data_IF_740474397822
#
_entry.id   IF_740474397822
#
_cell.length_a   1.000
_cell.length_b   1.000
_cell.length_c   1.000
_cell.angle_alpha   90.00
_cell.angle_beta   90.00
_cell.angle_gamma   90.00
#
_symmetry.space_group_name_H-M   'P 1'
#
loop_
_entity.id
_entity.type
_entity.pdbx_description
1 polymer ?
#
# COMPACT_ATOMS: atom_id res chain seq x y z
N UNK A 1 -18.25 3.93 -2.77
CA UNK A 1 -16.83 4.54 -2.75
C UNK A 1 -15.95 3.54 -3.97
N UNK A 2 -15.70 4.37 -5.27
CA UNK A 2 -14.41 4.31 -5.70
C UNK A 2 -13.34 4.57 -5.00
N UNK A 3 -12.35 3.73 -5.40
CA UNK A 3 -10.70 3.78 -5.22
C UNK A 3 -10.09 3.14 -6.91
N UNK A 4 -9.06 4.34 -6.51
CA UNK A 4 -8.16 4.33 -7.88
C UNK A 4 -6.45 3.87 -7.31
N UNK A 5 -6.09 2.91 -8.15
CA UNK A 5 -4.88 2.18 -7.50
C UNK A 5 -3.86 2.44 -8.34
N UNK A 6 -3.01 2.73 -7.62
CA UNK A 6 -1.54 2.48 -8.84
C UNK A 6 -0.17 1.96 -7.97
N UNK A 7 0.47 1.48 -8.81
CA UNK A 7 1.57 0.82 -8.80
C UNK A 7 2.66 1.70 -8.62
N UNK A 8 3.52 1.27 -7.94
CA UNK A 8 5.01 2.27 -7.98
C UNK A 8 5.98 1.84 -9.53
N UNK A 9 6.35 2.39 -10.08
CA UNK A 9 7.98 2.21 -11.39
C UNK A 9 9.01 1.69 -10.38
N UNK A 10 9.32 2.31 -9.63
CA UNK A 10 10.41 2.38 -8.90
C UNK A 10 10.46 1.52 -7.82
N UNK A 11 9.66 1.34 -7.16
CA UNK A 11 9.40 0.15 -5.84
C UNK A 11 8.52 -0.84 -6.13
N UNK A 12 8.93 -2.19 -6.22
CA UNK A 12 7.96 -3.18 -6.00
C UNK A 12 7.29 -3.54 -5.14
N UNK A 13 5.75 -4.21 -5.53
CA UNK A 13 4.91 -4.02 -4.11
C UNK A 13 4.83 -3.33 -3.76
N UNK A 14 4.42 -1.72 -4.33
CA UNK A 14 4.51 -0.71 -3.58
C UNK A 14 3.07 -0.29 -4.37
N UNK A 15 1.74 0.22 -3.70
CA UNK A 15 0.64 0.53 -4.19
C UNK A 15 0.38 2.00 -3.20
N UNK A 16 -0.08 3.07 -4.14
CA UNK A 16 -0.56 4.01 -3.81
C UNK A 16 -2.23 3.91 -3.78
N UNK A 17 -3.12 4.03 -3.04
CA UNK A 17 -4.78 4.23 -2.91
C UNK A 17 -5.23 5.63 -3.22
N UNK A 18 -6.20 5.87 -4.17
CA UNK A 18 -6.85 7.85 -4.05
C UNK A 18 -8.16 7.41 -4.72
N UNK A 19 -8.81 8.37 -3.90
CA UNK A 19 -10.25 8.46 -4.10
C UNK A 19 -10.72 9.28 -5.76
N UNK A 20 -9.62 9.38 -6.26
CA UNK A 20 -10.05 9.92 -7.77
C UNK A 20 -8.56 9.96 -8.43
N UNK A 21 -9.17 9.42 -9.78
CA UNK A 21 -8.32 9.65 -10.91
C UNK A 21 -7.36 10.72 -11.16
N UNK A 22 -5.59 9.85 -11.15
CA UNK A 22 -4.65 11.44 -11.35
C UNK A 22 -4.96 12.76 -10.24
N UNK A 23 -5.55 12.33 -9.14
CA UNK A 23 -5.73 13.18 -7.95
C UNK A 23 -4.46 12.51 -7.21
N UNK A 24 -3.41 13.57 -7.20
CA UNK A 24 -2.63 13.43 -6.02
C UNK A 24 -2.09 14.51 -4.63
N UNK A 25 -3.25 15.15 -4.94
CA UNK A 25 -2.99 16.21 -4.09
C UNK A 25 -2.88 16.57 -3.08
N UNK A 26 -3.75 15.44 -2.19
CA UNK A 26 -3.39 15.42 -0.80
C UNK A 26 -1.80 14.68 -0.42
N UNK A 27 -1.62 13.82 -1.10
CA UNK A 27 -0.36 12.81 -0.88
C UNK A 27 1.06 13.94 -0.95
N UNK A 28 1.48 13.61 0.05
CA UNK A 28 2.95 14.62 0.31
C UNK A 28 4.25 14.00 -0.99
N UNK A 29 4.81 15.46 -1.05
CA UNK A 29 5.60 15.54 -1.92
C UNK A 29 6.97 14.45 -2.01
N UNK A 30 7.15 14.17 -0.43
CA UNK A 30 8.04 13.25 -0.20
C UNK A 30 7.69 11.79 -0.69
N UNK A 31 6.85 11.44 -0.24
CA UNK A 31 6.10 10.16 -0.20
C UNK A 31 6.03 10.01 -1.95
N UNK A 32 5.17 11.09 -2.87
CA UNK A 32 5.36 10.63 -4.79
C UNK A 32 6.90 11.21 -4.61
N UNK A 33 7.78 11.48 -4.65
CA UNK A 33 9.29 11.55 -5.02
C UNK A 33 10.02 9.95 -4.67
N UNK A 34 9.17 9.57 -3.69
CA UNK A 34 9.93 8.08 -3.22
C UNK A 34 9.57 7.12 -4.35
N UNK A 35 7.62 7.60 -4.54
CA UNK A 35 6.89 6.64 -5.13
C UNK A 35 7.50 6.57 -6.89
N UNK A 36 7.78 7.95 -7.54
CA UNK A 36 8.19 7.88 -8.52
C UNK A 36 6.92 8.38 -9.57
N UNK A 37 6.94 7.95 -10.69
CA UNK A 37 5.87 7.55 -11.49
C UNK A 37 4.81 6.93 -11.53
N UNK A 38 3.44 7.07 -10.67
CA UNK A 38 2.24 6.60 -10.38
C UNK A 38 1.97 6.27 -11.79
N UNK A 39 1.57 4.42 -11.43
CA UNK A 39 1.22 3.62 -13.10
C UNK A 39 -0.13 3.20 -12.79
N UNK A 40 -1.28 3.76 -13.26
CA UNK A 40 -2.74 2.85 -13.08
C UNK A 40 -2.66 1.47 -12.93
N UNK A 41 -2.63 1.11 -11.77
CA UNK A 41 -2.85 -0.46 -11.91
C UNK A 41 -4.51 -0.92 -11.70
N UNK A 42 -4.99 -0.69 -11.30
CA UNK A 42 -6.79 -0.92 -11.51
C UNK A 42 -7.76 -0.22 -11.09
N UNK A 43 -9.30 0.27 -11.18
CA UNK A 43 -10.06 1.01 -10.27
C UNK A 43 -11.09 -0.33 -9.81
N UNK A 44 -10.92 0.16 -8.81
CA UNK A 44 -11.90 -0.52 -7.88
C UNK A 44 -13.16 -0.02 -6.82
N UNK A 45 -14.42 -0.52 -7.28
CA UNK A 45 -15.06 0.09 -6.10
C UNK A 45 -14.83 -1.07 -5.03
N UNK A 46 -14.81 -0.06 -4.12
CA UNK A 46 -15.01 -0.57 -2.37
C UNK A 46 -16.31 -1.25 -1.78
N UNK A 47 -17.35 -0.32 -2.43
CA UNK A 47 -18.90 -1.03 -2.35
C UNK A 47 -18.98 -2.90 -3.06
N UNK A 48 -19.02 -3.60 -1.59
CA UNK A 48 -19.18 -4.95 -2.16
C UNK A 48 -17.82 -5.76 -1.87
N UNK A 49 -16.32 -5.13 -2.17
CA UNK A 49 -15.54 -6.11 -1.44
C UNK A 49 -15.17 -5.91 -0.09
N UNK A 50 -15.20 -7.48 0.57
CA UNK A 50 -14.28 -7.80 1.79
C UNK A 50 -13.19 -7.40 1.94
N UNK A 51 -12.31 -7.50 1.33
CA UNK A 51 -10.88 -7.51 1.51
C UNK A 51 -9.77 -7.21 0.36
N UNK A 52 -8.87 -6.86 0.78
CA UNK A 52 -7.70 -6.88 -0.16
C UNK A 52 -6.43 -7.61 -0.01
N UNK A 53 -5.37 -8.18 -0.97
CA UNK A 53 -4.65 -9.07 -1.01
C UNK A 53 -3.55 -8.56 -0.50
N UNK A 54 -3.65 -7.14 -0.66
CA UNK A 54 -2.42 -6.16 -0.54
C UNK A 54 -2.59 -5.18 0.61
N UNK A 55 -3.51 -5.02 0.86
CA UNK A 55 -4.05 -4.17 2.14
C UNK A 55 -5.28 -4.45 2.79
N UNK A 56 -4.92 -4.11 3.85
CA UNK A 56 -6.72 -3.91 4.83
C UNK A 56 -7.83 -2.95 4.30
N UNK A 57 -8.94 -3.55 3.69
CA UNK A 57 -9.63 -2.69 2.93
C UNK A 57 -10.08 -1.47 4.17
N UNK A 58 -10.55 -1.87 5.34
CA UNK A 58 -10.70 -1.40 6.61
C UNK A 58 -9.76 0.27 6.84
N UNK A 59 -8.78 0.02 6.84
CA UNK A 59 -7.78 0.87 6.69
C UNK A 59 -7.41 1.94 5.85
N UNK A 60 -7.96 1.35 4.38
CA UNK A 60 -7.60 1.88 3.15
C UNK A 60 -8.78 2.86 3.25
N UNK A 61 -10.28 2.21 3.87
CA UNK A 61 -11.20 3.47 3.21
C UNK A 61 -11.16 4.48 4.48
N UNK A 62 -10.80 4.55 5.85
CA UNK A 62 -10.78 5.09 6.80
C UNK A 62 -9.24 6.40 6.31
N UNK A 63 -8.11 5.55 6.34
CA UNK A 63 -7.38 6.41 5.61
C UNK A 63 -7.62 7.29 3.90
N UNK A 64 -8.35 6.82 3.30
CA UNK A 64 -9.09 7.73 2.01
C UNK A 64 -9.74 9.14 2.98
N UNK A 65 -10.66 8.28 4.00
CA UNK A 65 -11.38 9.51 4.23
C UNK A 65 -10.93 10.76 4.60
N UNK A 66 -9.67 10.28 5.45
CA UNK A 66 -9.74 11.21 6.50
C UNK A 66 -8.10 11.96 5.82
N UNK A 67 -7.31 11.07 5.13
CA UNK A 67 -5.91 11.83 4.62
C UNK A 67 -6.33 11.73 2.73
N UNK A 68 -7.37 11.21 2.49
CA UNK A 68 -7.51 11.27 0.94
C UNK A 68 -6.10 10.66 -0.06
N UNK A 69 -5.74 9.52 0.98
CA UNK A 69 -4.92 8.46 0.30
C UNK A 69 -4.24 7.32 1.11
N UNK A 70 -4.00 6.37 0.11
CA UNK A 70 -3.40 4.87 1.46
C UNK A 70 -2.25 4.98 0.51
N UNK A 71 -1.00 4.64 1.51
CA UNK A 71 0.44 3.81 1.12
C UNK A 71 0.53 2.57 1.56
N UNK A 72 0.72 1.83 0.48
CA UNK A 72 0.99 0.13 0.76
C UNK A 72 2.32 -0.03 0.48
N UNK A 73 2.60 -0.38 1.71
CA UNK A 73 4.33 -0.84 1.40
C UNK A 73 4.83 -2.04 1.29
N UNK A 74 5.67 -2.72 0.63
CA UNK A 74 5.98 -4.12 0.69
C UNK A 74 6.38 -4.46 2.47
N UNK A 75 6.13 -5.82 2.79
CA UNK A 75 5.99 -6.57 3.90
C UNK A 75 7.81 -6.21 4.27
N UNK A 76 8.26 -6.11 5.44
CA UNK A 76 9.82 -6.49 5.94
C UNK A 76 10.09 -8.00 5.42
N UNK A 77 11.05 -7.90 4.73
CA UNK A 77 11.66 -9.89 4.33
C UNK A 77 11.62 -10.15 5.99
N UNK A 78 11.34 -11.78 5.85
CA UNK A 78 11.45 -12.18 6.98
C UNK A 78 12.98 -12.49 7.47
N UNK A 79 13.26 -12.09 8.66
CA UNK A 79 14.39 -12.40 8.81
C UNK A 79 14.75 -13.38 9.28
N UNK A 80 14.75 -14.37 8.42
CA UNK A 80 14.89 -16.61 8.82
C UNK A 80 16.20 -16.83 9.13
N UNK A 81 17.42 -15.68 9.69
CA UNK A 81 18.21 -16.14 10.57
C UNK A 81 18.05 -15.60 11.83
N UNK A 82 17.08 -15.11 12.34
CA UNK A 82 16.81 -14.67 13.73
C UNK A 82 16.32 -16.13 14.37
N UNK A 83 14.94 -16.43 13.35
CA UNK A 83 14.13 -17.56 13.58
C UNK A 83 15.63 -18.94 13.94
N UNK A 84 16.11 -19.21 12.88
CA UNK A 84 17.08 -20.64 13.54
C UNK A 84 17.34 -20.00 14.81
N UNK A 85 18.34 -18.65 15.29
CA UNK A 85 19.36 -18.59 16.40
C UNK A 85 18.63 -18.71 17.56
N UNK A 86 17.41 -18.33 17.75
CA UNK A 86 16.14 -18.42 18.76
C UNK A 86 15.89 -20.02 18.90
N UNK A 87 15.86 -20.79 17.90
CA UNK A 87 15.60 -22.10 17.66
C UNK A 87 16.97 -22.77 18.32
N UNK A 88 17.93 -22.75 18.13
CA UNK A 88 19.54 -23.16 18.24
C UNK A 88 20.32 -22.88 19.62
N UNK A 89 19.46 -21.94 20.10
CA UNK A 89 19.89 -21.52 21.09
C UNK A 89 19.64 -21.63 22.63
N UNK A 90 18.65 -22.89 22.54
CA UNK A 90 17.81 -23.69 23.50
C UNK A 90 18.69 -24.97 23.25
N UNK A 91 19.55 -25.09 23.39
CA UNK A 91 20.84 -26.10 24.21
C UNK A 91 21.22 -25.77 24.97
#
# INVERSE_FOLDING_TARGET
MFCVIYRSTSRDQTYLYVEKKDDFSRVPEELMKNFGRPQLAMLLPLDGRKKLINADLDKVKTALSEQGYYLQLPPPPENLLKQHLEANGKK
#
